data_IF_154999792919
#
_entry.id   IF_154999792919
#
_cell.length_a   1.000
_cell.length_b   1.000
_cell.length_c   1.000
_cell.angle_alpha   90.00
_cell.angle_beta   90.00
_cell.angle_gamma   90.00
#
_symmetry.space_group_name_H-M   'P 1'
#
loop_
_entity.id
_entity.type
_entity.pdbx_description
1 polymer ?
#
# COMPACT_ATOMS: atom_id res chain seq x y z
N UNK A 1 6.72 4.26 13.47
CA UNK A 1 6.68 5.38 13.65
C UNK A 1 5.52 5.29 14.46
N UNK A 2 4.15 4.99 14.33
CA UNK A 2 3.13 4.58 15.26
C UNK A 2 3.91 3.21 16.22
N UNK A 3 4.45 2.53 15.51
CA UNK A 3 5.10 1.00 16.22
C UNK A 3 5.82 1.94 17.82
N UNK A 4 6.58 2.92 17.57
CA UNK A 4 7.72 3.63 18.19
C UNK A 4 6.70 4.61 18.97
N UNK A 5 5.57 5.17 18.88
CA UNK A 5 5.22 5.98 19.40
C UNK A 5 4.47 5.48 20.62
N UNK A 6 4.19 4.24 20.70
CA UNK A 6 3.39 2.73 21.30
C UNK A 6 4.84 2.27 22.63
N UNK A 7 5.74 3.10 22.43
CA UNK A 7 7.32 2.56 23.01
C UNK A 7 7.68 0.89 22.87
N UNK A 8 6.97 0.29 21.97
CA UNK A 8 7.85 -1.00 21.09
C UNK A 8 9.55 -0.78 21.03
N UNK A 9 10.16 -1.70 21.30
CA UNK A 9 11.37 -2.21 21.51
C UNK A 9 11.51 -2.16 19.57
N UNK A 10 13.06 -2.06 19.29
CA UNK A 10 13.63 -2.30 18.03
C UNK A 10 12.76 -3.81 17.57
N UNK A 11 12.76 -4.59 17.89
CA UNK A 11 12.24 -6.01 17.21
C UNK A 11 10.56 -5.74 17.07
N UNK A 12 9.48 -5.36 17.76
CA UNK A 12 8.40 -4.96 17.93
C UNK A 12 8.41 -4.45 16.19
N UNK A 13 9.07 -2.83 16.45
CA UNK A 13 8.91 -1.76 14.96
C UNK A 13 9.12 -2.85 13.96
N UNK A 14 10.41 -3.51 14.21
CA UNK A 14 10.58 -4.05 12.98
C UNK A 14 9.68 -5.75 12.46
N UNK A 15 9.39 -5.95 12.89
CA UNK A 15 8.26 -7.33 13.23
C UNK A 15 7.04 -6.72 12.21
N UNK A 16 6.39 -5.62 13.18
CA UNK A 16 5.23 -4.49 12.55
C UNK A 16 5.34 -3.99 11.51
N UNK A 17 6.59 -3.49 10.96
CA UNK A 17 6.91 -2.76 9.41
C UNK A 17 6.99 -3.72 8.29
N UNK A 18 7.32 -5.37 9.06
CA UNK A 18 7.78 -6.43 7.61
C UNK A 18 6.12 -7.27 7.88
N UNK A 19 5.18 -7.56 8.56
CA UNK A 19 4.24 -7.53 8.33
C UNK A 19 3.16 -6.85 7.14
N UNK A 20 3.31 -5.39 7.99
CA UNK A 20 3.14 -4.39 7.20
C UNK A 20 3.00 -4.34 5.60
N UNK A 21 4.64 -4.19 5.63
CA UNK A 21 4.86 -3.99 4.46
C UNK A 21 4.61 -5.54 3.08
N UNK A 22 4.51 -6.55 3.96
CA UNK A 22 4.08 -7.95 2.92
C UNK A 22 3.00 -8.56 3.06
N UNK A 23 1.86 -8.01 3.45
CA UNK A 23 0.58 -7.75 3.79
C UNK A 23 -0.41 -8.07 2.55
N UNK A 24 -0.30 -6.89 1.84
CA UNK A 24 -0.73 -6.58 0.83
C UNK A 24 -0.36 -7.24 -0.34
N UNK A 25 0.52 -7.64 -0.71
CA UNK A 25 0.95 -8.80 -1.69
C UNK A 25 0.70 -9.68 -1.35
N UNK A 26 0.56 -10.62 0.02
CA UNK A 26 0.30 -11.76 0.55
C UNK A 26 -1.26 -11.94 0.47
N UNK A 27 -2.19 -11.15 0.77
CA UNK A 27 -3.32 -11.01 0.44
C UNK A 27 -3.55 -11.41 -1.25
N UNK A 28 -3.33 -10.35 -1.55
CA UNK A 28 -3.76 -10.45 -3.37
C UNK A 28 -3.00 -11.44 -3.64
N UNK A 29 -2.01 -12.16 -3.40
CA UNK A 29 -1.28 -13.68 -4.08
C UNK A 29 -2.72 -14.97 -3.57
N UNK A 30 -2.46 -14.70 -2.19
CA UNK A 30 -3.62 -15.60 -2.10
C UNK A 30 -5.11 -15.84 -2.33
N UNK A 31 -5.94 -14.98 -2.61
CA UNK A 31 -6.96 -14.81 -2.94
C UNK A 31 -6.94 -14.75 -4.69
N UNK A 32 -5.99 -15.06 -5.16
CA UNK A 32 -5.79 -15.54 -6.92
C UNK A 32 -4.78 -17.24 -6.35
N UNK A 33 -4.64 -17.50 -5.70
CA UNK A 33 -4.26 -18.98 -5.88
C UNK A 33 -2.96 -19.19 -5.72
N UNK A 34 -1.89 -17.81 -5.68
CA UNK A 34 -0.29 -17.45 -5.65
C UNK A 34 0.14 -17.25 -4.66
N UNK A 35 1.69 -17.89 -5.53
CA UNK A 35 2.56 -17.95 -3.62
C UNK A 35 2.58 -16.18 -3.13
N UNK A 36 2.77 -15.96 -2.07
CA UNK A 36 3.08 -15.03 -1.74
C UNK A 36 4.83 -14.27 -2.56
N UNK A 37 4.83 -13.39 -2.52
CA UNK A 37 6.01 -12.63 -3.47
C UNK A 37 7.23 -12.54 -2.44
N UNK A 38 7.35 -12.43 -1.35
CA UNK A 38 8.44 -12.58 -0.46
C UNK A 38 8.80 -14.03 -0.74
N UNK A 39 8.04 -14.98 -0.49
CA UNK A 39 8.90 -16.44 -0.83
C UNK A 39 9.19 -16.41 -2.16
N UNK A 40 8.81 -16.14 -3.16
CA UNK A 40 9.59 -16.29 -4.14
C UNK A 40 10.71 -15.78 -4.46
N UNK A 41 10.80 -14.03 -3.84
CA UNK A 41 11.77 -13.38 -4.24
C UNK A 41 12.18 -12.63 -2.40
N UNK A 42 12.89 -13.51 -1.86
CA UNK A 42 13.58 -13.33 -0.36
C UNK A 42 14.24 -11.68 -0.50
N UNK A 43 14.50 -11.24 -1.46
CA UNK A 43 14.93 -9.90 -1.66
C UNK A 43 14.52 -8.87 -1.40
N UNK A 44 13.09 -8.77 -1.48
CA UNK A 44 12.05 -7.74 -1.27
C UNK A 44 11.73 -7.84 0.57
N UNK A 45 12.75 -8.08 1.37
CA UNK A 45 13.22 -7.79 2.79
C UNK A 45 14.26 -6.78 2.95
N UNK A 46 15.23 -6.84 1.99
CA UNK A 46 16.00 -5.60 1.68
C UNK A 46 15.61 -4.41 1.76
N UNK A 47 14.71 -3.44 1.13
CA UNK A 47 14.31 -1.93 1.56
C UNK A 47 13.40 -2.03 2.81
N UNK A 48 12.69 -3.37 3.80
CA UNK A 48 12.08 -3.07 4.85
C UNK A 48 13.05 -2.78 5.70
N UNK A 49 14.40 -4.09 5.45
CA UNK A 49 15.26 -3.59 6.58
C UNK A 49 16.33 -2.28 6.26
N UNK A 50 16.35 -1.86 5.30
CA UNK A 50 16.60 -0.47 5.00
C UNK A 50 16.22 0.82 5.85
N UNK A 51 14.64 0.75 5.61
CA UNK A 51 13.80 1.42 5.81
C UNK A 51 13.45 1.49 7.50
N UNK A 52 14.27 0.42 8.03
CA UNK A 52 14.05 0.33 9.66
C UNK A 52 15.01 0.99 10.15
N UNK A 53 16.20 0.33 9.24
CA UNK A 53 17.46 1.22 9.68
C UNK A 53 18.04 2.44 9.71
N UNK A 54 17.41 3.10 8.29
CA UNK A 54 17.29 4.77 8.47
C UNK A 54 16.39 5.37 9.31
N UNK A 55 15.49 4.70 9.78
CA UNK A 55 14.28 5.24 10.94
C UNK A 55 14.92 5.21 11.98
N UNK A 56 15.75 4.10 12.22
CA UNK A 56 16.29 4.12 14.10
C UNK A 56 17.40 5.32 14.07
N UNK A 57 18.37 5.35 12.94
CA UNK A 57 19.22 6.12 12.40
C UNK A 57 18.92 7.38 12.53
N UNK A 58 17.98 8.04 12.03
CA UNK A 58 17.29 9.40 12.57
C UNK A 58 16.62 9.50 13.79
N UNK A 59 16.71 9.00 14.59
CA UNK A 59 15.91 9.25 16.34
C UNK A 59 14.72 9.37 16.43
N UNK A 60 14.17 9.21 17.46
CA UNK A 60 12.59 9.75 17.74
C UNK A 60 12.35 10.92 17.91
N UNK A 61 12.96 11.90 17.70
CA UNK A 61 13.03 13.76 17.39
C UNK A 61 12.59 14.40 16.50
N UNK A 62 12.41 13.86 15.07
CA UNK A 62 12.14 14.46 13.74
C UNK A 62 10.62 14.31 13.82
N UNK A 63 10.20 15.34 13.49
CA UNK A 63 8.62 15.74 12.95
C UNK A 63 8.91 15.38 11.50
N UNK A 64 8.89 14.04 11.07
CA UNK A 64 8.33 13.49 9.66
C UNK A 64 6.94 13.28 8.99
N UNK A 65 5.71 13.89 10.02
CA UNK A 65 4.32 13.65 9.88
C UNK A 65 4.14 14.02 8.38
N UNK A 66 4.68 14.70 7.52
CA UNK A 66 3.89 15.24 5.73
C UNK A 66 4.98 14.72 5.25
N UNK A 67 5.86 14.13 5.50
CA UNK A 67 7.02 13.84 4.57
C UNK A 67 6.53 11.81 4.47
N UNK A 68 6.12 11.41 5.64
CA UNK A 68 5.62 9.92 6.07
C UNK A 68 3.87 9.96 5.37
N UNK A 69 3.32 11.05 5.53
CA UNK A 69 2.50 10.82 4.80
C UNK A 69 2.35 10.93 3.62
N UNK A 70 3.12 11.25 2.53
CA UNK A 70 3.51 11.66 1.31
C UNK A 70 3.95 10.11 0.76
N UNK A 71 4.89 9.33 1.81
CA UNK A 71 5.33 7.91 1.48
C UNK A 71 3.99 7.40 1.49
N UNK A 72 3.23 7.47 2.66
CA UNK A 72 2.14 6.40 2.27
C UNK A 72 1.16 6.36 1.39
N UNK A 73 0.90 7.81 0.68
CA UNK A 73 0.11 7.79 -0.21
C UNK A 73 0.67 7.69 -1.57
N UNK A 74 1.83 7.57 -1.64
CA UNK A 74 2.54 6.77 -3.03
C UNK A 74 2.80 5.59 -2.64
N UNK A 75 2.89 4.84 -1.41
CA UNK A 75 2.73 3.39 -1.45
C UNK A 75 1.44 3.06 -2.01
N UNK A 76 0.68 3.82 -1.17
CA UNK A 76 -1.18 3.15 -1.74
C UNK A 76 -1.05 2.99 -3.33
N UNK A 77 -0.65 4.50 -3.86
CA UNK A 77 -0.23 4.29 -5.90
C UNK A 77 -0.48 2.83 -6.28
N UNK A 78 1.27 2.81 -5.53
CA UNK A 78 1.84 1.70 -6.00
C UNK A 78 1.06 0.26 -5.94
N UNK A 79 0.37 0.23 -4.42
CA UNK A 79 0.43 -1.07 -4.35
C UNK A 79 -1.30 -1.27 -4.76
N UNK A 80 -1.91 -0.49 -5.03
CA UNK A 80 -3.14 -0.22 -5.74
C UNK A 80 -3.45 -0.75 -7.33
N UNK A 81 -2.20 -0.15 -7.94
CA UNK A 81 -1.73 -0.29 -9.28
C UNK A 81 -1.39 -1.54 -9.46
N UNK A 82 0.03 -2.13 -9.09
CA UNK A 82 0.38 -3.43 -9.17
C UNK A 82 -0.61 -4.62 -8.54
N UNK A 83 -1.73 -4.06 -7.93
CA UNK A 83 -2.29 -5.10 -7.40
C UNK A 83 -3.68 -5.62 -8.38
N UNK A 84 -4.03 -4.43 -9.18
CA UNK A 84 -5.04 -4.59 -10.35
C UNK A 84 -4.60 -5.30 -11.69
N UNK A 85 -3.28 -4.69 -11.50
CA UNK A 85 -2.52 -5.40 -12.79
C UNK A 85 -2.02 -6.85 -12.49
N UNK A 86 -1.34 -6.80 -11.67
CA UNK A 86 -1.75 -8.58 -11.07
C UNK A 86 -3.03 -9.64 -11.15
N UNK A 87 -4.02 -8.83 -10.86
CA UNK A 87 -5.29 -9.99 -11.00
C UNK A 87 -5.44 -9.62 -12.28
N UNK A 88 -5.52 -8.41 -13.24
CA UNK A 88 -5.78 -8.92 -14.49
C UNK A 88 -5.00 -9.87 -15.49
N UNK A 89 -3.29 -10.08 -15.02
CA UNK A 89 -2.60 -11.04 -15.42
C UNK A 89 -2.82 -12.55 -14.96
N UNK A 90 -4.01 -12.18 -14.09
CA UNK A 90 -4.06 -13.72 -13.73
C UNK A 90 -5.90 -13.76 -14.16
N UNK A 91 -6.53 -13.37 -15.41
CA UNK A 91 -7.21 -13.76 -15.63
C UNK A 91 -8.69 -13.24 -14.39
N UNK A 92 -8.11 -12.34 -13.35
CA UNK A 92 -9.33 -12.00 -12.64
C UNK A 92 -10.26 -10.66 -13.63
N UNK A 93 -11.51 -11.50 -12.82
CA UNK A 93 -12.50 -9.76 -13.40
C UNK A 93 -12.62 -9.13 -13.27
N UNK A 94 -12.90 -7.83 -13.77
CA UNK A 94 -12.69 -6.47 -13.68
C UNK A 94 -13.09 -6.05 -12.38
N UNK A 95 -14.02 -6.71 -12.17
CA UNK A 95 -14.37 -6.24 -10.47
C UNK A 95 -13.33 -6.74 -9.41
N UNK A 96 -13.21 -8.21 -9.87
CA UNK A 96 -12.47 -8.74 -8.91
C UNK A 96 -11.13 -8.08 -8.94
N UNK A 97 -10.47 -7.18 -10.03
CA UNK A 97 -9.15 -6.69 -10.01
C UNK A 97 -9.41 -5.28 -8.90
N UNK A 98 -10.50 -4.59 -9.20
CA UNK A 98 -10.63 -3.38 -8.22
C UNK A 98 -10.40 -3.68 -7.23
N UNK A 99 -11.40 -5.01 -6.70
CA UNK A 99 -11.44 -4.71 -4.89
C UNK A 99 -9.74 -5.59 -4.92
N UNK A 100 -9.36 -6.20 -5.43
CA UNK A 100 -7.96 -6.98 -5.74
C UNK A 100 -6.94 -5.32 -5.21
N UNK A 101 -7.15 -4.64 -6.00
CA UNK A 101 -6.65 -3.39 -5.91
C UNK A 101 -6.53 -2.11 -4.62
N UNK A 102 -7.52 -2.61 -4.18
CA UNK A 102 -8.01 -1.72 -2.80
C UNK A 102 -7.37 -2.47 -1.63
N UNK A 103 -8.09 -4.01 -1.43
CA UNK A 103 -7.45 -5.02 -0.74
C UNK A 103 -5.74 -4.94 -0.86
N UNK A 104 -4.98 -4.97 -2.00
CA UNK A 104 -3.80 -4.66 -1.34
C UNK A 104 -3.62 -3.37 -1.14
N UNK A 105 -3.81 -2.33 -1.65
CA UNK A 105 -3.32 -0.71 -1.31
C UNK A 105 -3.69 -0.63 0.73
N UNK A 106 -4.98 -1.46 1.28
CA UNK A 106 -4.94 -0.87 2.23
C UNK A 106 -4.59 -1.63 3.31
N UNK A 107 -3.63 -3.23 2.86
CA UNK A 107 -3.90 -4.38 3.72
C UNK A 107 -2.91 -3.71 4.78
N UNK A 108 -1.58 -2.53 4.02
CA UNK A 108 -0.46 -3.11 5.40
C UNK A 108 -0.82 -1.95 6.22
N UNK A 109 -1.79 -1.03 5.58
CA UNK A 109 -1.60 -0.29 6.82
C UNK A 109 -3.04 -0.45 7.90
N UNK A 110 -3.95 -1.18 7.58
CA UNK A 110 -4.90 -2.26 8.30
C UNK A 110 -4.02 -3.19 9.54
N UNK A 111 -3.00 -4.02 8.93
CA UNK A 111 -2.32 -4.73 9.73
C UNK A 111 -1.92 -3.97 10.89
N UNK A 112 -0.92 -2.81 10.10
CA UNK A 112 -0.23 -1.71 11.17
C UNK A 112 -1.11 -1.12 12.61
N UNK A 113 -2.18 -0.90 11.99
CA UNK A 113 -2.85 -0.21 12.99
C UNK A 113 -3.49 -0.95 13.81
N UNK A 114 -3.82 -2.35 13.32
CA UNK A 114 -4.53 -3.49 14.55
C UNK A 114 -3.29 -4.16 15.09
N UNK A 115 -2.11 -3.75 14.95
CA UNK A 115 -1.13 -4.43 15.55
C UNK A 115 -0.32 -3.29 16.68
N UNK A 116 -0.45 -2.00 15.91
CA UNK A 116 -0.39 -0.94 16.48
C UNK A 116 -1.40 -0.69 18.03
N UNK A 117 -2.64 -1.56 17.93
CA UNK A 117 -4.03 -1.14 18.74
C UNK A 117 -3.97 0.23 18.66
N UNK A 118 -4.09 0.85 17.75
CA UNK A 118 -4.59 2.20 16.51
C UNK A 118 -5.60 2.14 16.10
N UNK A 119 -6.94 2.88 16.40
CA UNK A 119 -7.77 2.96 15.25
C UNK A 119 -7.67 3.43 13.78
N UNK A 120 -8.03 1.71 13.04
CA UNK A 120 -7.20 2.28 11.35
C UNK A 120 -7.81 3.30 10.97
N UNK A 121 -6.59 3.89 10.39
CA UNK A 121 -7.05 5.36 9.41
C UNK A 121 -8.04 5.08 8.32
N UNK A 122 -8.33 3.69 7.89
CA UNK A 122 -9.22 3.54 6.73
C UNK A 122 -10.60 3.64 6.87
N UNK A 123 -11.30 3.05 8.49
CA UNK A 123 -12.21 3.40 8.58
C UNK A 123 -12.70 5.11 9.15
N UNK A 124 -12.15 5.69 9.37
CA UNK A 124 -12.07 7.32 10.08
C UNK A 124 -12.16 8.03 8.46
N UNK A 125 -11.68 7.59 7.43
CA UNK A 125 -11.20 8.43 6.63
C UNK A 125 -11.52 7.61 5.05
N UNK A 126 -12.61 8.07 5.30
CA UNK A 126 -13.07 7.13 3.91
C UNK A 126 -12.40 7.76 2.30
N UNK A 127 -11.56 8.11 2.90
CA UNK A 127 -10.64 9.29 1.26
C UNK A 127 -9.69 8.16 1.23
N UNK A 128 -9.20 6.75 1.71
CA UNK A 128 -7.93 6.14 1.26
C UNK A 128 -9.00 5.25 0.57
N UNK A 129 -10.27 4.46 0.98
CA UNK A 129 -10.67 3.43 0.00
C UNK A 129 -10.91 4.29 -1.47
N UNK A 130 -11.76 5.27 -1.28
CA UNK A 130 -11.87 6.01 -2.46
C UNK A 130 -11.17 6.17 -3.66
N UNK A 131 -10.35 6.68 -2.70
CA UNK A 131 -8.34 7.00 -3.65
C UNK A 131 -8.44 6.04 -4.75
N UNK A 132 -8.19 4.98 -3.61
CA UNK A 132 -7.92 3.38 -4.19
C UNK A 132 -8.79 2.94 -5.36
N UNK A 133 -10.16 2.92 -5.09
CA UNK A 133 -11.35 2.30 -6.48
C UNK A 133 -10.66 3.47 -7.33
N UNK A 134 -10.77 4.69 -7.11
CA UNK A 134 -10.87 5.72 -8.41
C UNK A 134 -9.31 5.43 -9.21
N UNK A 135 -8.28 4.95 -8.41
CA UNK A 135 -7.17 4.54 -9.42
C UNK A 135 -6.92 3.14 -9.88
N UNK A 136 -7.80 2.28 -8.99
CA UNK A 136 -8.60 1.11 -9.59
C UNK A 136 -9.39 1.03 -11.07
N UNK A 137 -10.40 2.09 -11.29
CA UNK A 137 -11.08 2.32 -12.08
C UNK A 137 -10.63 2.59 -12.89
N UNK A 138 -10.07 3.95 -13.10
CA UNK A 138 -9.28 4.14 -14.03
C UNK A 138 -7.73 3.61 -14.86
N UNK A 139 -7.91 2.93 -14.06
CA UNK A 139 -6.05 1.46 -14.50
C UNK A 139 -7.23 0.78 -15.58
N UNK A 140 -8.49 0.35 -14.79
CA UNK A 140 -9.31 -0.70 -16.07
C UNK A 140 -9.37 -0.29 -17.28
N UNK A 141 -10.04 1.31 -17.26
CA UNK A 141 -10.62 2.03 -18.00
C UNK A 141 -9.61 2.24 -19.06
N UNK A 142 -8.25 2.65 -18.81
CA UNK A 142 -7.27 2.83 -19.57
C UNK A 142 -6.51 1.54 -20.48
N UNK A 143 -6.79 0.58 -19.45
CA UNK A 143 -6.04 -0.56 -20.11
C UNK A 143 -7.02 -1.45 -21.08
N UNK A 144 -8.25 -1.07 -20.95
CA UNK A 144 -9.56 -1.32 -22.11
C UNK A 144 -9.02 -0.62 -23.48
N UNK A 145 -8.12 0.55 -23.43
CA UNK A 145 -8.00 1.13 -24.28
C UNK A 145 -6.93 0.49 -25.19
N UNK A 146 -6.06 -0.57 -24.71
CA UNK A 146 -4.60 -0.37 -25.54
C UNK A 146 -3.79 -0.02 -25.31
N UNK A 147 -3.85 1.21 -24.39
CA UNK A 147 -2.84 1.99 -24.31
C UNK A 147 -1.23 1.28 -24.06
N UNK A 148 -0.19 2.13 -23.75
CA UNK A 148 0.78 1.75 -23.09
C UNK A 148 1.28 1.67 -21.55
N UNK A 149 1.18 0.42 -21.30
CA UNK A 149 1.18 0.00 -19.40
C UNK A 149 1.76 0.87 -19.39
N UNK A 150 2.76 1.40 -19.39
CA UNK A 150 3.48 2.24 -18.16
C UNK A 150 2.94 3.70 -18.15
N UNK A 151 2.06 3.87 -19.41
CA UNK A 151 0.64 5.68 -19.45
C UNK A 151 -0.25 5.03 -18.64
N UNK A 152 -0.36 3.61 -18.71
CA UNK A 152 -1.82 3.70 -17.59
C UNK A 152 -1.96 3.67 -16.06
N UNK A 153 -0.22 3.09 -15.73
CA UNK A 153 0.23 2.78 -14.61
C UNK A 153 0.62 4.23 -13.68
N UNK A 154 1.22 5.10 -15.16
CA UNK A 154 1.51 6.33 -14.83
C UNK A 154 0.22 7.26 -14.10
N UNK A 155 -0.60 7.47 -14.76
CA UNK A 155 -2.05 7.91 -14.98
C UNK A 155 -2.70 7.42 -13.62
N UNK A 156 -3.21 6.34 -13.59
CA UNK A 156 -3.54 5.47 -12.50
C UNK A 156 -3.19 5.66 -11.12
N UNK A 157 -2.12 6.00 -10.99
CA UNK A 157 -1.43 6.33 -9.92
C UNK A 157 -1.47 7.14 -9.73
N UNK A 158 -1.40 8.59 -10.48
CA UNK A 158 -1.59 10.22 -10.15
C UNK A 158 -3.17 9.98 -10.03
N UNK A 159 -3.73 9.50 -10.34
CA UNK A 159 -5.11 9.90 -9.88
C UNK A 159 -5.28 9.21 -8.20
N UNK A 160 -4.75 8.22 -8.04
CA UNK A 160 -4.83 7.67 -6.59
C UNK A 160 -3.83 9.07 -5.53
N UNK A 161 -2.98 9.20 -5.93
CA UNK A 161 -2.07 10.39 -5.35
C UNK A 161 -3.21 12.08 -4.89
N UNK A 162 -3.68 12.02 -6.64
CA UNK A 162 -5.05 13.31 -6.43
C UNK A 162 -5.60 13.33 -5.68
N UNK A 163 -6.36 12.15 -5.69
CA UNK A 163 -7.62 12.40 -5.02
C UNK A 163 -7.53 12.23 -3.30
N UNK A 164 -6.43 11.53 -2.96
CA UNK A 164 -5.64 11.55 -1.97
C UNK A 164 -5.26 12.63 -0.98
N UNK A 165 -4.40 13.48 -1.61
CA UNK A 165 -4.40 14.92 -1.10
C UNK A 165 -4.89 16.15 -1.26
N UNK A 166 -5.98 15.45 -2.48
CA UNK A 166 -6.92 16.44 -2.13
C UNK A 166 -8.22 16.48 -1.05
N UNK A 167 -8.19 14.78 -0.36
CA UNK A 167 -9.07 14.66 0.44
C UNK A 167 -8.40 14.72 1.71
N UNK A 168 -6.85 15.03 2.11
CA UNK A 168 -6.19 15.63 3.10
C UNK A 168 -6.55 16.75 3.55
N UNK A 169 -6.68 17.68 2.22
CA UNK A 169 -6.49 19.51 2.32
C UNK A 169 -7.86 20.14 3.15
N UNK A 170 -8.81 18.93 2.58
CA UNK A 170 -10.48 19.58 2.79
C UNK A 170 -10.73 18.06 3.99
#
# INVERSE_FOLDING_TARGET
RVAASKGLDFGGILFIAAIASISGGTLRNLFMGEQPPWIQYPWLFLPIIAAFLITVAMGKTQDVGRFALSLDTLGLAVATVSSVQFALSNDAPLVGAAVLGLVGAVSGGLFRDIMCQTEPVLLHRETIGTACLSGAVVYLALDALDLNEAVVVAIAGLVVVLVRELSIKY
#
